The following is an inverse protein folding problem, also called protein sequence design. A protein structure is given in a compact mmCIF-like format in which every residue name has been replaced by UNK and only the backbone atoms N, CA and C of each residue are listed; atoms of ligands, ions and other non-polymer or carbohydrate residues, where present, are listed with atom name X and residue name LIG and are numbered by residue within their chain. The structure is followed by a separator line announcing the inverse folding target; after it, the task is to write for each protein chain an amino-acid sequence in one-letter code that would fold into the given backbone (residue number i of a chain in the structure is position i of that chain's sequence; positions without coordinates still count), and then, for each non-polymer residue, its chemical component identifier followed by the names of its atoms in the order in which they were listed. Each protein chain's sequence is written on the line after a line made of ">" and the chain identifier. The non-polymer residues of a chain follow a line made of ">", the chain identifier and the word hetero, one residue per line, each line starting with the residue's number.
data_IF_466268677682
#
_entry.id   IF_466268677682
#
_cell.length_a   1.000
_cell.length_b   1.000
_cell.length_c   1.000
_cell.angle_alpha   90.00
_cell.angle_beta   90.00
_cell.angle_gamma   90.00
#
_symmetry.space_group_name_H-M   'P 1'
#
loop_
_entity.id
_entity.type
_entity.pdbx_description
1 polymer ?
#
# COMPACT_ATOMS: atom_id res chain seq x y z
N UNK A 1 3.24 1.92 8.74
CA UNK A 1 2.72 3.38 10.03
C UNK A 1 4.14 4.17 9.96
N UNK A 2 4.55 5.20 9.45
CA UNK A 2 5.42 6.37 9.96
C UNK A 2 5.60 7.30 10.96
N UNK A 3 6.64 6.81 11.70
CA UNK A 3 6.93 8.06 13.29
C UNK A 3 7.14 8.99 12.90
N UNK A 4 6.57 10.32 13.16
CA UNK A 4 7.63 11.58 12.55
C UNK A 4 8.48 11.82 14.00
N UNK A 5 9.38 12.93 13.82
CA UNK A 5 9.79 13.78 15.07
C UNK A 5 9.10 14.51 15.61
N UNK A 6 7.77 14.91 15.25
CA UNK A 6 6.87 15.16 15.24
C UNK A 6 5.73 14.58 16.44
N UNK A 7 5.86 13.36 16.78
CA UNK A 7 4.96 12.53 16.88
C UNK A 7 3.72 12.10 16.05
N UNK A 8 3.51 12.87 15.22
CA UNK A 8 2.53 12.57 13.88
C UNK A 8 2.96 11.16 13.34
N UNK A 9 1.66 10.45 12.57
CA UNK A 9 1.80 9.06 12.26
C UNK A 9 0.88 9.75 11.19
N UNK A 10 1.96 8.84 10.12
CA UNK A 10 1.48 9.13 8.17
C UNK A 10 1.06 6.82 8.52
N UNK A 11 0.14 6.54 8.07
CA UNK A 11 -0.67 5.80 7.30
C UNK A 11 0.23 5.23 5.71
N UNK A 12 0.57 4.38 5.36
CA UNK A 12 0.43 3.77 3.46
C UNK A 12 0.31 2.54 3.97
N UNK A 13 0.49 1.93 2.93
CA UNK A 13 0.18 0.18 2.00
C UNK A 13 1.31 -0.05 1.65
N UNK A 14 1.56 -1.38 1.28
CA UNK A 14 2.49 -1.71 0.48
C UNK A 14 4.15 -1.06 0.21
N UNK A 15 4.11 -0.04 0.15
CA UNK A 15 5.19 0.47 -0.29
C UNK A 15 5.72 1.27 0.94
N UNK A 16 7.00 1.23 0.77
CA UNK A 16 8.01 1.89 1.95
C UNK A 16 9.47 2.69 1.73
N UNK A 17 9.08 3.99 1.74
CA UNK A 17 10.09 4.77 1.47
C UNK A 17 11.10 5.11 2.44
N UNK A 18 12.42 4.93 2.47
CA UNK A 18 13.70 5.02 3.30
C UNK A 18 14.58 6.37 2.91
N UNK A 19 15.03 6.83 3.74
CA UNK A 19 16.66 8.16 3.51
C UNK A 19 18.01 7.11 3.06
N UNK A 20 18.45 7.23 2.64
CA UNK A 20 19.73 6.67 2.10
C UNK A 20 20.39 6.97 3.30
N UNK A 21 21.62 6.36 3.49
CA UNK A 21 22.86 6.61 4.38
C UNK A 21 22.07 6.31 5.55
N UNK A 22 21.31 6.82 6.26
CA UNK A 22 20.34 6.20 7.59
C UNK A 22 20.24 5.60 8.35
N UNK A 23 20.55 5.15 9.84
CA UNK A 23 19.81 3.96 10.15
C UNK A 23 18.39 3.88 10.46
N UNK A 24 17.68 3.12 9.89
CA UNK A 24 15.81 3.15 10.23
C UNK A 24 15.72 1.37 10.77
N UNK A 25 14.62 1.85 11.63
CA UNK A 25 14.04 1.13 13.04
C UNK A 25 12.87 0.50 12.53
N UNK A 26 12.68 -0.37 12.26
CA UNK A 26 10.86 -1.64 11.92
C UNK A 26 10.65 -1.87 13.35
N UNK A 27 9.43 -1.75 13.27
CA UNK A 27 8.60 -2.16 14.28
C UNK A 27 7.44 -2.64 13.96
N UNK A 28 7.57 -4.29 14.45
CA UNK A 28 6.68 -5.82 12.82
C UNK A 28 6.22 -6.27 14.20
N UNK A 29 4.44 -6.47 13.67
CA UNK A 29 3.56 -7.15 14.43
C UNK A 29 2.82 -7.52 13.72
N UNK A 30 1.75 -8.87 13.48
CA UNK A 30 0.70 -9.49 12.62
C UNK A 30 -0.16 -9.06 13.28
N UNK A 31 -1.24 -8.89 12.79
CA UNK A 31 -2.92 -9.12 12.90
C UNK A 31 -3.33 -10.34 12.83
N UNK A 32 -2.81 -11.30 12.02
CA UNK A 32 -3.76 -12.52 11.58
C UNK A 32 -2.70 -14.01 12.01
N UNK A 33 -1.73 -14.18 11.10
CA UNK A 33 -1.04 -15.25 11.48
C UNK A 33 0.41 -14.81 11.49
N UNK A 34 1.83 -15.67 11.10
CA UNK A 34 2.76 -15.23 10.77
C UNK A 34 3.13 -14.75 9.87
N UNK A 35 3.82 -13.67 9.70
CA UNK A 35 4.98 -13.83 7.89
C UNK A 35 5.86 -13.00 8.79
N UNK A 36 6.85 -13.02 7.59
CA UNK A 36 8.40 -13.03 8.13
C UNK A 36 8.68 -11.60 6.77
N UNK A 37 9.14 -10.61 7.50
CA UNK A 37 9.27 -9.32 6.67
C UNK A 37 11.04 -9.28 6.51
N UNK A 38 11.10 -8.83 5.49
CA UNK A 38 12.61 -9.41 4.65
C UNK A 38 13.10 -8.57 3.21
N UNK A 39 13.44 -7.69 3.27
CA UNK A 39 14.42 -7.27 1.78
C UNK A 39 15.70 -7.83 1.84
N UNK A 40 15.87 -8.67 1.20
CA UNK A 40 16.57 -9.61 0.34
C UNK A 40 18.35 -8.49 0.14
N UNK A 41 18.07 -7.36 -0.27
CA UNK A 41 18.92 -6.52 -0.89
C UNK A 41 19.49 -5.66 0.19
N UNK A 42 18.79 -5.04 1.33
CA UNK A 42 19.03 -4.48 2.29
C UNK A 42 19.69 -5.27 4.08
N UNK A 43 19.10 -6.76 3.33
CA UNK A 43 19.23 -7.87 4.72
C UNK A 43 18.08 -7.58 5.48
N UNK A 44 18.73 -8.65 6.31
CA UNK A 44 17.68 -8.60 8.18
C UNK A 44 16.00 -9.26 7.43
N UNK A 45 15.86 -10.62 7.97
CA UNK A 45 15.16 -10.80 8.47
C UNK A 45 13.70 -11.10 9.05
N UNK A 46 12.87 -10.93 9.74
CA UNK A 46 12.21 -10.71 11.08
C UNK A 46 10.42 -11.21 11.02
N UNK A 47 10.37 -12.12 11.64
CA UNK A 47 9.03 -12.46 12.22
C UNK A 47 8.01 -11.62 12.40
N UNK A 48 6.70 -11.23 11.75
CA UNK A 48 5.83 -10.57 12.05
C UNK A 48 4.92 -11.89 12.71
N UNK A 49 4.69 -11.69 14.25
CA UNK A 49 3.93 -12.39 15.24
C UNK A 49 2.76 -11.67 15.74
N UNK A 50 1.59 -12.81 15.83
CA UNK A 50 0.05 -12.05 16.65
C UNK A 50 0.70 -11.65 17.80
N UNK A 51 0.70 -10.82 18.50
CA UNK A 51 0.52 -10.08 20.11
C UNK A 51 2.31 -9.97 20.52
N UNK A 52 2.97 -10.09 19.39
CA UNK A 52 3.93 -9.44 19.89
C UNK A 52 4.79 -8.72 18.61
N UNK A 53 5.37 -7.46 19.23
CA UNK A 53 6.27 -6.56 18.75
C UNK A 53 7.46 -7.26 18.76
N UNK A 54 8.47 -7.16 17.34
CA UNK A 54 9.69 -7.31 17.23
C UNK A 54 10.46 -6.10 16.62
N UNK A 55 11.39 -5.91 16.33
CA UNK A 55 12.52 -5.20 15.78
C UNK A 55 13.50 -5.51 15.01
N UNK A 56 13.45 -4.48 13.54
CA UNK A 56 14.83 -4.77 12.99
C UNK A 56 15.37 -3.36 12.49
N UNK A 57 16.56 -3.46 12.85
CA UNK A 57 17.50 -2.31 12.40
C UNK A 57 17.56 -2.82 10.80
N UNK A 58 18.12 -1.77 10.03
CA UNK A 58 18.37 -1.44 8.65
C UNK A 58 19.42 -0.17 8.66
N UNK A 59 20.25 -0.27 7.28
CA UNK A 59 21.37 1.17 7.06
C UNK A 59 21.14 0.93 5.50
N UNK A 60 20.27 1.07 5.19
CA UNK A 60 20.20 1.50 3.56
C UNK A 60 21.35 2.42 3.07
N UNK A 61 22.01 1.88 2.40
CA UNK A 61 22.99 2.30 1.44
C UNK A 61 23.66 2.60 0.52
N UNK A 62 22.17 2.34 -0.45
CA UNK A 62 22.54 2.58 -2.05
C UNK A 62 20.85 2.82 -2.31
N UNK A 63 20.49 4.20 -3.16
CA UNK A 63 19.47 4.77 -3.62
C UNK A 63 18.86 3.49 -4.94
N UNK A 64 17.56 3.25 -4.42
CA UNK A 64 16.74 2.62 -5.87
C UNK A 64 15.70 1.84 -5.24
N UNK A 65 15.12 1.39 -6.23
CA UNK A 65 13.56 0.41 -5.76
C UNK A 65 14.22 -0.86 -5.24
N UNK A 66 14.02 -1.82 -4.32
CA UNK A 66 13.83 -2.71 -3.98
C UNK A 66 12.79 -3.78 -3.66
N UNK A 67 12.79 -4.91 -3.78
CA UNK A 67 11.51 -5.68 -3.39
C UNK A 67 11.78 -6.22 -2.25
N UNK A 68 10.36 -6.08 -1.05
CA UNK A 68 10.50 -6.31 -0.24
C UNK A 68 9.41 -7.63 -0.58
N UNK A 69 9.33 -9.12 0.41
CA UNK A 69 8.79 -10.15 0.29
C UNK A 69 8.84 -10.66 2.06
N UNK A 70 7.00 -11.47 1.99
CA UNK A 70 6.75 -11.88 3.07
C UNK A 70 7.64 -13.53 2.91
N UNK A 71 8.42 -14.21 3.72
CA UNK A 71 9.39 -14.81 4.03
C UNK A 71 9.23 -15.89 5.10
N UNK A 72 7.85 -15.90 5.22
CA UNK A 72 6.86 -16.83 5.84
C UNK A 72 5.81 -17.46 5.50
N UNK A 73 5.50 -18.89 5.32
CA UNK A 73 4.56 -19.24 4.51
C UNK A 73 3.48 -19.19 5.67
N UNK A 74 2.18 -17.97 5.16
CA UNK A 74 1.43 -17.02 5.13
C UNK A 74 -0.19 -17.36 4.56
N UNK A 75 -0.19 -18.24 3.74
CA UNK A 75 -1.48 -18.89 3.29
C UNK A 75 -1.30 -18.87 1.50
N UNK A 76 -2.42 -18.94 1.02
CA UNK A 76 -2.43 -19.22 -0.31
C UNK A 76 -1.76 -18.19 -1.12
N UNK A 77 -1.81 -17.02 -0.92
CA UNK A 77 -1.05 -15.92 -1.63
C UNK A 77 -0.01 -15.07 -1.26
N UNK A 78 0.81 -15.95 -0.22
CA UNK A 78 2.03 -15.98 0.27
C UNK A 78 3.25 -15.62 -0.90
N UNK A 79 3.26 -16.50 -2.20
CA UNK A 79 3.59 -16.22 -2.98
C UNK A 79 4.02 -14.61 -3.65
N UNK A 80 2.60 -13.88 -3.34
CA UNK A 80 2.35 -12.91 -3.88
C UNK A 80 2.24 -11.56 -2.95
N UNK A 81 2.90 -11.59 -1.20
CA UNK A 81 3.03 -10.89 -0.66
C UNK A 81 3.92 -10.56 -0.29
N UNK A 82 3.96 -9.32 -1.32
CA UNK A 82 5.59 -8.78 -1.78
C UNK A 82 4.88 -7.13 -1.44
N UNK A 83 6.01 -5.84 -0.74
CA UNK A 83 5.84 -4.55 -1.36
C UNK A 83 7.37 -3.70 -2.21
N UNK A 84 6.96 -3.11 -2.14
CA UNK A 84 7.98 -1.93 -3.15
C UNK A 84 8.97 -1.41 -1.59
N UNK A 85 10.51 -1.21 -2.05
CA UNK A 85 11.19 0.01 -0.92
C UNK A 85 11.93 0.62 -1.72
N UNK A 86 11.43 2.04 -1.48
CA UNK A 86 12.28 3.09 -2.68
C UNK A 86 12.92 3.64 -1.51
N UNK A 87 14.49 3.29 -1.70
CA UNK A 87 15.75 4.16 -0.90
C UNK A 87 15.71 5.27 -1.95
N UNK A 88 15.70 6.83 -1.23
CA UNK A 88 15.84 7.75 -1.73
C UNK A 88 16.70 8.59 -1.12
N UNK A 89 16.88 9.92 -1.52
CA UNK A 89 17.84 10.97 -1.13
C UNK A 89 16.83 11.76 0.13
N UNK A 90 17.72 12.77 1.21
CA UNK A 90 16.42 12.77 2.20
C UNK A 90 16.18 13.57 1.93
N UNK A 91 16.15 14.68 0.98
CA UNK A 91 15.62 15.40 0.99
C UNK A 91 14.08 15.15 -0.49
N UNK A 92 14.64 13.97 -1.03
CA UNK A 92 13.04 13.43 -1.40
C UNK A 92 12.58 13.12 -0.34
N UNK A 93 12.65 11.26 0.47
CA UNK A 93 12.38 11.27 1.67
C UNK A 93 11.71 12.66 2.55
N UNK A 94 11.85 13.63 2.41
CA UNK A 94 11.13 14.77 3.42
C UNK A 94 9.97 15.14 2.10
N UNK A 95 10.53 15.27 0.88
CA UNK A 95 9.06 16.13 -0.05
C UNK A 95 8.04 14.87 -0.31
N UNK A 96 8.36 13.47 -0.04
CA UNK A 96 7.70 12.33 -0.30
C UNK A 96 6.62 12.24 0.89
N UNK A 97 7.67 12.49 2.15
CA UNK A 97 6.48 12.50 3.61
C UNK A 97 6.01 13.75 3.76
N UNK A 98 6.02 14.68 3.44
CA UNK A 98 5.09 16.15 3.34
C UNK A 98 4.00 15.90 2.61
N UNK A 99 4.33 15.09 1.10
CA UNK A 99 2.74 15.28 0.08
C UNK A 99 2.38 14.10 0.67
N UNK A 100 2.35 13.05 1.73
CA UNK A 100 1.34 12.60 2.02
C UNK A 100 0.23 12.87 3.36
N UNK A 101 1.02 14.07 3.64
CA UNK A 101 0.08 14.95 4.92
C UNK A 101 -0.92 15.61 4.36
N UNK A 102 -1.06 16.36 2.65
CA UNK A 102 -2.18 16.33 2.17
C UNK A 102 -3.22 15.75 1.82
N UNK A 103 -4.17 15.90 1.57
CA UNK A 103 -5.65 15.17 1.26
C UNK A 103 -5.78 16.12 -0.24
N UNK A 104 -5.24 14.70 -1.46
CA UNK A 104 -5.25 15.23 -2.66
C UNK A 104 -6.25 16.23 -3.17
N UNK A 105 -6.45 17.70 -3.92
CA UNK A 105 -7.80 18.47 -4.21
C UNK A 105 -8.54 17.00 -4.98
N UNK A 106 -8.64 15.85 -5.66
CA UNK A 106 -9.47 14.99 -6.47
C UNK A 106 -9.65 14.09 -5.45
N UNK A 107 -9.94 14.46 -4.35
CA UNK A 107 -10.84 13.11 -3.27
C UNK A 107 -12.61 13.23 -3.37
N UNK A 108 -12.89 14.23 -3.65
CA UNK A 108 -14.29 14.79 -4.01
C UNK A 108 -14.31 14.73 -5.61
N UNK A 109 -15.57 14.14 -6.15
CA UNK A 109 -16.08 14.36 -7.46
C UNK A 109 -16.81 13.19 -7.89
N UNK A 110 -17.63 12.84 -9.21
CA UNK A 110 -18.33 11.95 -9.84
C UNK A 110 -17.66 10.90 -9.45
N UNK A 111 -16.01 10.51 -10.21
CA UNK A 111 -15.45 9.20 -9.68
C UNK A 111 -15.71 8.74 -7.31
N UNK A 112 -15.62 9.67 -6.83
CA UNK A 112 -15.74 9.14 -5.66
C UNK A 112 -17.33 9.07 -5.16
N UNK A 113 -18.19 9.77 -6.22
CA UNK A 113 -19.60 9.03 -5.95
C UNK A 113 -20.02 7.33 -6.17
N UNK A 114 -19.17 7.01 -7.65
CA UNK A 114 -19.00 5.84 -7.91
C UNK A 114 -18.21 4.69 -7.06
N UNK A 115 -16.99 5.06 -6.19
CA UNK A 115 -16.72 4.66 -5.30
C UNK A 115 -17.25 4.47 -3.63
N UNK A 116 -18.16 5.37 -3.60
CA UNK A 116 -19.26 4.98 -2.43
C UNK A 116 -20.56 4.42 -3.11
N UNK A 117 -20.75 4.01 -3.70
CA UNK A 117 -21.64 3.59 -4.74
C UNK A 117 -21.50 2.04 -4.88
N UNK A 118 -20.54 1.51 -5.42
CA UNK A 118 -20.08 0.35 -5.29
C UNK A 118 -19.57 -0.33 -3.56
N UNK A 119 -19.67 0.87 -2.86
CA UNK A 119 -19.20 -0.01 -1.14
C UNK A 119 -17.62 0.23 -1.12
N UNK A 120 -16.80 1.07 -1.62
CA UNK A 120 -15.35 0.79 -1.40
C UNK A 120 -14.84 0.81 -0.22
N UNK A 121 -16.09 2.31 0.39
CA UNK A 121 -15.38 3.18 1.39
C UNK A 121 -15.58 2.14 2.61
N UNK A 122 -16.20 1.26 2.65
CA UNK A 122 -16.70 0.28 3.62
C UNK A 122 -15.30 -0.14 4.37
N UNK A 123 -14.34 -0.39 3.01
CA UNK A 123 -12.89 -1.11 3.37
C UNK A 123 -12.24 -0.51 2.96
N UNK A 124 -12.08 0.80 2.67
CA UNK A 124 -11.18 1.59 2.36
C UNK A 124 -11.45 3.13 2.74
N UNK A 125 -9.97 3.13 3.25
CA UNK A 125 -10.23 4.48 3.61
C UNK A 125 -9.77 5.80 2.14
N UNK A 126 -10.35 6.99 2.64
CA UNK A 126 -9.79 8.08 1.64
C UNK A 126 -10.14 9.47 2.66
N UNK A 127 -8.94 9.53 3.41
CA UNK A 127 -8.92 10.83 4.05
C UNK A 127 -9.25 12.15 3.22
N UNK A 128 -10.25 13.21 4.30
CA UNK A 128 -10.74 14.03 4.07
C UNK A 128 -12.51 13.93 3.39
N UNK A 129 -13.06 12.73 3.09
CA UNK A 129 -13.97 12.00 3.06
C UNK A 129 -14.86 11.18 3.99
N UNK A 130 -15.84 11.04 3.86
CA UNK A 130 -16.85 9.90 4.94
C UNK A 130 -16.46 8.29 5.05
N UNK A 131 -15.43 8.31 3.94
CA UNK A 131 -14.89 6.64 3.50
C UNK A 131 -13.62 6.59 4.64
N UNK A 132 -13.77 5.83 5.52
CA UNK A 132 -12.90 5.51 6.77
C UNK A 132 -12.59 4.12 6.92
N UNK A 133 -13.06 3.19 6.09
CA UNK A 133 -12.69 1.99 6.09
C UNK A 133 -11.44 1.51 6.12
N UNK A 134 -11.52 0.32 7.21
CA UNK A 134 -9.64 -0.24 7.97
C UNK A 134 -9.37 -1.66 7.41
N UNK A 135 -10.62 -2.22 6.58
CA UNK A 135 -10.35 -3.42 6.05
C UNK A 135 -9.41 -3.58 5.13
N UNK A 136 -9.25 -3.05 4.22
CA UNK A 136 -8.36 -2.45 3.00
C UNK A 136 -7.41 -1.73 3.67
N UNK A 137 -6.34 -1.39 2.83
CA UNK A 137 -5.56 -0.03 2.85
C UNK A 137 -5.91 1.03 2.38
N UNK A 138 -5.40 1.99 2.49
CA UNK A 138 -5.67 3.70 2.76
C UNK A 138 -5.19 4.28 1.32
N UNK A 139 -6.52 4.18 0.40
CA UNK A 139 -6.26 4.35 -0.69
C UNK A 139 -6.07 6.19 -1.18
N UNK A 140 -5.78 7.07 -0.29
CA UNK A 140 -5.98 8.56 -0.22
C UNK A 140 -4.73 9.13 -1.28
N UNK A 141 -3.43 8.04 -1.29
CA UNK A 141 -2.50 8.68 -2.33
C UNK A 141 -2.20 7.11 -2.89
N UNK A 142 -3.25 7.00 -3.73
CA UNK A 142 -3.21 5.47 -4.51
C UNK A 142 -2.69 5.83 -6.19
N UNK A 143 -2.96 6.82 -6.23
CA UNK A 143 -2.14 6.40 -7.50
C UNK A 143 -0.81 7.14 -8.00
N UNK A 144 -0.09 7.58 -6.36
CA UNK A 144 1.17 7.72 -6.63
C UNK A 144 1.93 6.55 -6.18
N UNK A 145 0.96 5.65 -5.80
CA UNK A 145 2.07 4.23 -5.95
C UNK A 145 2.40 3.49 -7.35
N UNK A 146 3.39 2.95 -6.93
CA UNK A 146 4.33 1.69 -8.05
C UNK A 146 3.57 0.93 -8.36
N UNK A 147 2.79 0.09 -7.28
CA UNK A 147 2.22 -1.17 -7.75
C UNK A 147 0.79 -1.59 -7.00
N UNK A 148 0.18 -2.63 -7.58
CA UNK A 148 -1.40 -3.31 -6.84
C UNK A 148 -0.97 -4.35 -6.62
N UNK A 149 -2.28 -5.01 -5.80
CA UNK A 149 -1.96 -6.34 -4.93
C UNK A 149 -1.10 -6.58 -4.28
N UNK A 150 -0.12 -5.90 -3.27
CA UNK A 150 1.33 -6.05 -2.72
C UNK A 150 2.00 -6.67 -3.55
N UNK A 151 2.52 -5.76 -4.38
CA UNK A 151 3.17 -5.67 -5.18
C UNK A 151 3.43 -6.59 -6.56
N UNK A 152 2.36 -7.14 -6.90
CA UNK A 152 1.93 -8.19 -7.23
C UNK A 152 2.02 -7.57 -8.99
N UNK A 153 1.17 -6.62 -9.44
CA UNK A 153 1.13 -5.97 -10.42
C UNK A 153 1.45 -4.33 -10.47
N UNK A 154 2.23 -3.50 -11.88
CA UNK A 154 2.25 -2.73 -12.13
C UNK A 154 1.18 -1.41 -12.02
N UNK A 155 1.37 -0.41 -11.02
CA UNK A 155 -0.26 0.06 -11.17
C UNK A 155 -0.14 1.36 -12.68
N UNK A 156 -1.00 0.73 -13.54
CA UNK A 156 -1.40 1.01 -14.50
C UNK A 156 -2.87 0.93 -14.84
N UNK A 157 -3.52 1.77 -15.35
CA UNK A 157 -5.02 1.94 -15.57
C UNK A 157 -5.62 0.53 -16.05
N UNK A 158 -4.86 -0.13 -17.12
CA UNK A 158 -5.24 -1.61 -17.81
C UNK A 158 -5.31 -2.94 -16.14
N UNK A 159 -4.03 -2.57 -15.37
CA UNK A 159 -3.94 -3.33 -14.46
C UNK A 159 -4.50 -2.99 -13.15
N UNK A 160 -5.46 -1.87 -12.55
CA UNK A 160 -6.41 -1.17 -11.83
C UNK A 160 -7.70 -2.03 -12.46
N UNK A 161 -7.82 -1.76 -13.73
CA UNK A 161 -8.89 -2.14 -14.27
C UNK A 161 -8.89 -3.81 -13.46
N UNK A 162 -8.39 -4.45 -14.41
CA UNK A 162 -8.15 -5.90 -13.96
C UNK A 162 -7.92 -6.57 -12.52
N UNK A 163 -7.41 -5.19 -11.91
CA UNK A 163 -7.45 -6.03 -10.36
C UNK A 163 -8.55 -5.69 -9.98
N UNK A 164 -9.78 -4.40 -10.08
CA UNK A 164 -10.60 -4.30 -9.93
C UNK A 164 -12.09 -5.53 -10.20
N UNK A 165 -11.92 -5.50 -11.21
CA UNK A 165 -13.05 -6.58 -11.91
C UNK A 165 -12.31 -8.18 -11.61
N UNK A 166 -11.43 -8.64 -11.66
CA UNK A 166 -10.55 -9.85 -11.43
C UNK A 166 -9.91 -10.36 -10.42
N UNK A 167 -9.93 -9.98 -8.84
CA UNK A 167 -9.21 -9.54 -7.82
C UNK A 167 -8.42 -11.24 -7.67
N UNK A 168 -9.17 -12.42 -7.32
CA UNK A 168 -8.65 -13.43 -7.58
C UNK A 168 -7.66 -14.64 -8.75
N UNK A 169 -8.18 -13.49 -9.63
CA UNK A 169 -7.36 -14.09 -11.22
C UNK A 169 -5.79 -13.73 -10.57
N UNK A 170 -6.00 -12.30 -10.04
CA UNK A 170 -4.05 -11.27 -9.73
C UNK A 170 -3.85 -11.87 -8.90
N UNK A 171 -4.81 -12.22 -8.13
CA UNK A 171 -3.92 -12.90 -6.74
C UNK A 171 -5.03 -13.75 -6.14
N UNK A 172 -4.70 -14.96 -6.21
CA UNK A 172 -5.17 -16.18 -5.67
C UNK A 172 -5.42 -16.23 -3.62
N UNK A 173 -6.73 -16.33 -3.39
CA UNK A 173 -6.92 -16.38 -1.92
C UNK A 173 -7.00 -14.96 -1.36
N UNK A 174 -7.19 -13.80 -2.44
CA UNK A 174 -7.26 -12.09 -1.62
C UNK A 174 -9.07 -11.79 -1.50
N UNK A 175 -8.72 -11.55 -0.29
CA UNK A 175 -9.86 -11.13 0.71
C UNK A 175 -10.90 -9.77 -0.23
N UNK A 176 -10.57 -8.76 -1.44
CA UNK A 176 -10.78 -8.33 -2.04
C UNK A 176 -12.11 -8.37 -2.63
N UNK A 177 -12.94 -8.35 -2.53
CA UNK A 177 -13.84 -9.32 -3.59
C UNK A 177 -13.83 -8.28 -4.86
N UNK A 178 -14.24 -9.28 -6.02
CA UNK A 178 -14.00 -8.96 -7.50
C UNK A 178 -15.29 -8.33 -7.76
N UNK A 179 -15.02 -7.68 -8.77
CA UNK A 179 -16.38 -6.17 -9.51
C UNK A 179 -16.20 -6.51 -10.55
N UNK A 180 -16.63 -7.80 -11.28
CA UNK A 180 -16.95 -7.87 -12.74
C UNK A 180 -18.29 -7.58 -13.30
N UNK A 181 -19.30 -7.06 -12.37
CA UNK A 181 -21.00 -6.68 -13.04
C UNK A 181 -21.00 -5.24 -13.12
N UNK A 182 -19.99 -4.47 -12.84
CA UNK A 182 -19.79 -2.65 -13.02
C UNK A 182 -19.84 -2.39 -14.43
N UNK A 183 -20.65 -1.69 -14.43
CA UNK A 183 -20.51 -0.75 -16.00
C UNK A 183 -19.11 -0.89 -16.35
N UNK A 184 -18.97 -0.14 -17.90
CA UNK A 184 -18.17 0.12 -18.20
C UNK A 184 -17.19 1.69 -17.84
N UNK A 185 -18.43 2.03 -18.03
CA UNK A 185 -18.69 3.83 -17.72
C UNK A 185 -18.11 3.73 -16.55
N UNK A 186 -18.63 3.36 -15.74
CA UNK A 186 -18.66 3.55 -14.07
C UNK A 186 -17.16 3.03 -13.71
N UNK A 187 -16.76 2.02 -13.92
CA UNK A 187 -15.42 1.27 -13.75
C UNK A 187 -14.16 1.97 -14.37
N UNK A 188 -14.54 2.67 -15.87
CA UNK A 188 -13.64 3.78 -16.04
C UNK A 188 -13.81 5.11 -15.56
N UNK A 189 -14.81 5.62 -14.51
CA UNK A 189 -14.61 6.55 -13.72
C UNK A 189 -13.99 5.88 -12.32
N UNK A 190 -14.10 5.31 -12.05
CA UNK A 190 -13.46 5.03 -10.76
C UNK A 190 -11.98 4.42 -10.67
N UNK A 191 -11.66 4.00 -12.09
CA UNK A 191 -10.42 3.72 -12.49
C UNK A 191 -9.74 4.91 -12.43
N UNK A 192 -9.69 6.25 -13.03
CA UNK A 192 -9.58 7.33 -13.60
C UNK A 192 -9.69 7.97 -12.04
N UNK A 193 -10.54 7.90 -10.95
CA UNK A 193 -10.82 8.78 -9.66
C UNK A 193 -9.24 7.98 -8.95
N UNK A 194 -9.02 6.79 -8.66
CA UNK A 194 -8.16 5.80 -7.61
C UNK A 194 -6.59 6.47 -8.32
N UNK A 195 -6.67 7.10 -9.99
CA UNK A 195 -5.60 7.04 -10.07
C UNK A 195 -5.12 8.28 -10.28
N UNK A 196 -6.20 9.24 -9.89
CA UNK A 196 -5.97 10.80 -9.65
C UNK A 196 -5.58 11.13 -8.27
N UNK A 197 -6.09 9.99 -6.99
CA UNK A 197 -5.28 10.45 -5.81
C UNK A 197 -3.93 10.39 -5.75
N UNK A 198 -3.03 11.33 -5.93
CA UNK A 198 -1.86 11.17 -5.44
C UNK A 198 -1.13 12.76 -4.58
#
# INVERSE_FOLDING_TARGET
>A
MYRLPSGKRVETANEIHLPVGEPVEFKLTSEDVIHSFWIPSLGGKMDMMPGRENRLKLHPNRVGVFRGVCAEFCGEAHAQMAFDVVVQSRDDYERWLESLRSVPSSVHGDGYEVFESLGCGACHTIRGTSSDGVVGPDLTHFGSRRSIGAAVVANTEGNLRKWIEQTHRVKPGVEMPAFEGVGADEMSELVSYLRALK
#
